data_IF_997661646619
#
_entry.id   IF_997661646619
#
_cell.length_a   1.000
_cell.length_b   1.000
_cell.length_c   1.000
_cell.angle_alpha   90.00
_cell.angle_beta   90.00
_cell.angle_gamma   90.00
#
_symmetry.space_group_name_H-M   'P 1'
#
loop_
_entity.id
_entity.type
_entity.pdbx_description
1 polymer ?
#
# COMPACT_ATOMS: atom_id res chain seq x y z
N UNK A 1 10.36 2.38 -8.27
CA UNK A 1 9.60 1.61 -9.25
C UNK A 1 9.85 0.40 -8.42
N UNK A 2 10.67 -0.62 -7.82
CA UNK A 2 11.07 -1.67 -6.71
C UNK A 2 9.31 -1.69 -5.92
N UNK A 3 9.19 -0.74 -5.41
CA UNK A 3 8.23 -1.11 -4.22
C UNK A 3 6.62 -1.00 -4.20
N UNK A 4 6.66 -0.40 -6.46
CA UNK A 4 5.38 -0.94 -6.28
C UNK A 4 4.81 -2.04 -6.43
N UNK A 5 3.50 -2.27 -6.02
CA UNK A 5 2.44 -3.07 -5.93
C UNK A 5 1.56 -3.44 -4.47
N UNK A 6 1.02 -4.53 -4.36
CA UNK A 6 -0.11 -5.27 -3.33
C UNK A 6 0.79 -5.55 -2.39
N UNK A 7 0.17 -4.77 -1.23
CA UNK A 7 0.77 -5.20 0.32
C UNK A 7 -0.28 -6.06 1.12
N UNK A 8 0.03 -6.60 2.51
CA UNK A 8 -0.68 -7.47 2.96
C UNK A 8 0.03 -6.71 4.35
N UNK A 9 -0.19 -6.54 6.11
CA UNK A 9 -0.58 -6.38 7.18
C UNK A 9 -0.20 -7.72 7.44
N UNK A 10 1.23 -7.44 8.28
CA UNK A 10 1.65 -8.77 9.35
C UNK A 10 2.26 -8.55 10.54
N UNK A 11 1.65 -7.70 11.05
CA UNK A 11 1.01 -7.32 12.56
C UNK A 11 -0.04 -6.83 12.97
N UNK A 12 -1.15 -7.29 12.78
CA UNK A 12 -2.58 -6.50 13.05
C UNK A 12 -2.93 -6.39 14.23
N UNK A 13 -2.52 -7.46 15.09
CA UNK A 13 -2.64 -7.46 16.71
C UNK A 13 -3.87 -7.85 16.79
N UNK A 14 -4.53 -6.71 17.80
CA UNK A 14 -6.02 -7.22 18.17
C UNK A 14 -6.75 -6.27 17.32
N UNK A 15 -6.55 -5.74 16.57
CA UNK A 15 -6.78 -4.28 16.24
C UNK A 15 -8.22 -4.96 14.90
N UNK A 16 -9.58 -4.07 15.50
CA UNK A 16 -10.72 -4.70 14.85
C UNK A 16 -10.68 -3.73 13.57
N UNK A 17 -10.11 -2.75 13.19
CA UNK A 17 -10.17 -1.81 11.96
C UNK A 17 -9.04 -1.77 11.68
N UNK A 18 -8.33 -2.61 11.07
CA UNK A 18 -7.01 -3.46 10.02
C UNK A 18 -7.53 -2.22 8.74
N UNK A 19 -6.76 -1.44 8.12
CA UNK A 19 -6.60 -0.84 6.74
C UNK A 19 -6.70 -2.45 5.70
N UNK A 20 -7.49 -2.38 4.82
CA UNK A 20 -7.21 -3.37 4.14
C UNK A 20 -6.42 -3.12 2.63
N UNK A 21 -5.66 -3.90 2.42
CA UNK A 21 -5.09 -4.27 1.07
C UNK A 21 -4.48 -3.23 0.33
N UNK A 22 -3.11 -2.10 1.03
CA UNK A 22 -2.77 -1.03 0.33
C UNK A 22 -2.11 -1.52 -1.01
N UNK A 23 -2.47 -0.98 -1.81
CA UNK A 23 -1.81 -0.73 -3.11
C UNK A 23 -0.82 0.29 -3.09
N UNK A 24 0.56 0.50 -4.13
CA UNK A 24 1.48 1.08 -4.47
C UNK A 24 1.93 1.83 -6.02
N UNK A 25 1.49 2.29 -6.65
CA UNK A 25 1.53 2.53 -8.17
C UNK A 25 2.24 3.88 -7.88
N UNK A 26 2.95 4.24 -9.42
CA UNK A 26 2.88 5.78 -10.01
C UNK A 26 1.88 5.96 -11.21
N UNK A 27 1.50 7.26 -11.15
CA UNK A 27 1.08 7.43 -12.14
C UNK A 27 1.14 9.03 -12.25
N UNK A 28 1.68 9.39 -14.00
CA UNK A 28 2.40 10.76 -13.97
C UNK A 28 3.54 11.12 -12.98
N UNK A 29 4.24 10.52 -12.76
CA UNK A 29 5.41 10.70 -11.81
C UNK A 29 5.09 10.54 -10.47
N UNK A 30 3.66 10.69 -9.62
CA UNK A 30 3.33 10.91 -8.75
C UNK A 30 3.66 9.31 -7.73
N UNK A 31 3.70 9.23 -6.94
CA UNK A 31 3.90 7.46 -6.22
C UNK A 31 2.20 7.77 -5.77
N UNK A 32 1.51 6.87 -5.74
CA UNK A 32 -0.18 6.92 -4.63
C UNK A 32 -0.05 5.48 -3.95
N UNK A 33 -0.66 5.75 -3.17
CA UNK A 33 -0.94 4.78 -2.08
C UNK A 33 -2.91 4.69 -2.05
N UNK A 34 -3.14 3.61 -2.26
CA UNK A 34 -4.81 3.47 -1.67
C UNK A 34 -5.23 2.32 -1.28
N UNK A 35 -5.79 2.57 -0.41
CA UNK A 35 -6.38 1.56 0.78
C UNK A 35 -7.97 1.64 1.02
N UNK A 36 -7.84 0.79 1.67
CA UNK A 36 -9.78 1.36 1.97
C UNK A 36 -9.81 1.30 3.72
N UNK A 37 -10.82 2.12 4.40
CA UNK A 37 -11.34 1.79 5.87
C UNK A 37 -12.60 0.92 5.95
N UNK A 38 -12.93 0.51 6.63
CA UNK A 38 -13.64 -0.19 7.56
C UNK A 38 -15.04 0.44 7.64
N UNK A 39 -15.63 0.94 5.70
CA UNK A 39 -16.34 1.52 5.60
C UNK A 39 -17.81 0.95 5.18
N UNK A 40 -19.25 1.13 5.00
CA UNK A 40 -19.97 0.14 4.49
C UNK A 40 -19.67 0.03 2.88
N UNK A 41 -19.44 1.60 2.51
CA UNK A 41 -19.28 1.68 0.87
C UNK A 41 -18.12 1.45 0.57
N UNK A 42 -17.05 0.63 1.08
CA UNK A 42 -15.52 0.35 0.59
C UNK A 42 -15.23 1.17 -0.23
N UNK A 43 -15.29 2.33 0.30
CA UNK A 43 -14.88 3.44 -0.91
C UNK A 43 -13.19 3.54 -0.63
N UNK A 44 -12.66 3.76 -1.97
CA UNK A 44 -11.32 3.38 -1.99
C UNK A 44 -10.85 4.69 -1.66
N UNK A 45 -9.55 5.14 -0.33
CA UNK A 45 -9.00 6.35 -0.29
C UNK A 45 -7.56 6.16 -1.07
N UNK A 46 -7.46 7.62 -1.93
CA UNK A 46 -5.88 7.58 -2.58
C UNK A 46 -5.50 8.68 -2.24
N UNK A 47 -4.25 8.41 -1.44
CA UNK A 47 -3.27 9.43 -1.25
C UNK A 47 -2.17 9.82 -2.04
N UNK A 48 -1.75 10.78 -2.31
CA UNK A 48 0.05 11.29 -3.01
C UNK A 48 0.94 11.10 -2.24
N UNK A 49 1.95 10.31 -2.53
CA UNK A 49 3.22 10.26 -1.53
C UNK A 49 4.34 11.21 -2.31
N UNK A 50 5.39 11.64 -1.99
CA UNK A 50 6.30 12.59 -2.34
C UNK A 50 7.57 11.81 -1.52
N UNK A 51 7.96 10.92 -2.23
CA UNK A 51 9.60 10.23 -1.92
C UNK A 51 10.54 11.24 -1.40
N UNK A 52 10.69 11.64 -0.30
CA UNK A 52 11.85 12.37 0.29
C UNK A 52 13.53 11.58 0.56
N UNK A 53 13.10 11.02 0.25
CA UNK A 53 14.91 9.80 0.28
C UNK A 53 14.41 8.29 0.00
N UNK A 54 15.46 7.62 -0.43
CA UNK A 54 15.77 6.29 -0.91
C UNK A 54 14.30 5.57 -0.02
N UNK A 55 14.33 5.55 1.42
CA UNK A 55 13.66 4.89 2.13
C UNK A 55 12.20 5.51 2.63
N UNK A 56 11.96 6.63 2.35
CA UNK A 56 11.08 7.57 3.20
C UNK A 56 10.04 8.00 1.71
N UNK A 57 9.10 8.30 2.26
CA UNK A 57 8.07 8.78 1.17
C UNK A 57 6.59 9.65 2.28
N UNK A 58 6.70 10.79 1.90
CA UNK A 58 5.94 11.54 2.75
C UNK A 58 4.63 11.54 2.37
N UNK A 59 3.46 11.33 3.02
CA UNK A 59 1.66 11.82 2.61
C UNK A 59 1.74 13.21 2.39
N UNK A 60 0.89 13.74 0.85
CA UNK A 60 0.65 15.02 0.61
C UNK A 60 -1.13 14.75 0.70
N UNK A 61 -1.40 16.38 -0.04
CA UNK A 61 -2.71 16.32 -0.01
C UNK A 61 -3.33 16.59 0.93
N UNK A 62 -5.06 16.46 1.23
CA UNK A 62 -5.45 17.13 1.99
C UNK A 62 -5.90 15.48 2.74
N UNK A 63 -5.98 15.70 4.36
CA UNK A 63 -6.32 14.69 4.97
C UNK A 63 -5.88 14.27 6.60
N UNK A 64 -5.98 13.13 7.21
CA UNK A 64 -5.91 12.76 8.53
C UNK A 64 -4.31 12.38 8.52
N UNK A 65 -3.94 11.87 7.47
CA UNK A 65 -2.36 11.32 7.65
C UNK A 65 -1.41 12.42 6.97
N UNK A 66 -1.70 13.43 6.15
CA UNK A 66 -1.25 14.33 5.75
C UNK A 66 0.60 14.78 6.60
N UNK A 67 1.53 14.75 6.11
CA UNK A 67 2.63 15.07 6.37
C UNK A 67 3.11 13.80 7.02
N UNK A 68 2.77 12.86 7.59
CA UNK A 68 3.08 11.19 7.57
C UNK A 68 3.87 10.98 6.96
N UNK A 69 4.47 9.61 7.61
CA UNK A 69 5.68 9.02 6.51
C UNK A 69 5.48 7.95 6.36
N UNK A 70 5.86 7.04 5.43
CA UNK A 70 5.95 5.63 5.10
C UNK A 70 7.10 5.09 4.94
N UNK A 71 7.71 4.36 5.50
CA UNK A 71 9.01 3.85 5.51
C UNK A 71 9.45 2.57 4.84
N UNK A 72 10.41 2.62 4.26
CA UNK A 72 10.80 1.36 3.83
C UNK A 72 11.78 0.21 4.75
N UNK A 73 11.56 0.03 5.24
CA UNK A 73 13.21 -0.86 6.66
C UNK A 73 12.57 -2.64 6.13
N UNK A 74 13.87 -2.78 6.55
CA UNK A 74 14.40 -4.29 6.89
C UNK A 74 14.09 -4.83 8.14
N UNK A 75 13.10 -6.10 8.14
CA UNK A 75 12.95 -6.98 8.81
C UNK A 75 12.74 -8.51 8.58
N UNK A 76 13.87 -9.37 9.70
CA UNK A 76 14.51 -10.21 9.41
C UNK A 76 14.80 -10.57 7.95
N UNK A 77 15.76 -9.59 7.44
CA UNK A 77 16.40 -9.58 6.11
C UNK A 77 15.05 -9.48 4.69
N UNK A 78 14.39 -8.76 4.89
CA UNK A 78 13.13 -8.96 3.99
C UNK A 78 12.47 -7.25 3.95
N UNK A 79 12.73 -6.80 2.73
CA UNK A 79 12.32 -5.10 2.83
C UNK A 79 10.18 -5.31 3.13
N UNK A 80 9.95 -4.77 4.15
CA UNK A 80 8.71 -4.23 4.12
C UNK A 80 8.60 -2.68 4.09
N UNK A 81 7.14 -2.28 4.53
CA UNK A 81 7.27 -0.92 4.84
C UNK A 81 6.33 -1.01 6.31
N UNK A 82 6.40 0.41 6.54
CA UNK A 82 6.07 0.48 7.87
C UNK A 82 5.42 1.80 7.73
N UNK A 83 3.93 1.67 8.33
CA UNK A 83 3.38 3.30 8.58
C UNK A 83 1.94 2.60 9.58
N UNK A 84 2.24 4.35 10.76
CA UNK A 84 1.24 3.86 11.42
C UNK A 84 1.62 3.17 12.78
N UNK A 85 2.51 2.65 12.61
CA UNK A 85 2.55 1.47 13.69
C UNK A 85 2.63 -0.39 12.93
N UNK A 86 1.59 0.21 11.69
CA UNK A 86 1.87 -1.37 10.74
C UNK A 86 3.33 -1.36 10.19
N UNK A 87 3.25 -2.65 10.02
CA UNK A 87 4.20 -3.66 9.34
C UNK A 87 3.42 -3.91 7.56
N UNK A 88 3.76 -3.75 6.52
CA UNK A 88 3.17 -4.81 5.07
C UNK A 88 4.09 -5.35 4.76
N UNK A 89 4.36 -6.50 4.23
CA UNK A 89 4.75 -7.20 3.88
C UNK A 89 4.28 -6.86 1.86
N UNK A 90 5.18 -6.69 1.22
CA UNK A 90 4.59 -6.71 -0.40
C UNK A 90 3.81 -8.27 -0.92
N UNK A 91 2.68 -8.52 -1.04
CA UNK A 91 2.60 -9.00 -1.81
C UNK A 91 3.08 -9.91 -2.83
N UNK A 92 4.03 -10.74 -3.12
CA UNK A 92 4.93 -11.44 -4.02
C UNK A 92 3.53 -11.48 -5.13
N UNK A 93 3.26 -11.13 -6.45
CA UNK A 93 2.56 -11.36 -7.69
C UNK A 93 2.13 -13.02 -7.54
N UNK A 94 1.34 -13.57 -7.35
CA UNK A 94 0.66 -15.05 -7.60
C UNK A 94 0.59 -14.63 -9.20
N UNK A 95 1.42 -15.12 -10.02
CA UNK A 95 1.68 -14.90 -11.65
C UNK A 95 0.54 -14.66 -12.41
N UNK A 96 0.47 -13.58 -12.97
CA UNK A 96 -0.39 -13.27 -14.41
C UNK A 96 -1.95 -14.14 -14.29
N UNK A 97 -2.76 -12.84 -13.80
CA UNK A 97 -3.45 -12.73 -14.42
C UNK A 97 -4.35 -12.66 -15.61
N UNK A 98 -4.22 -13.76 -16.24
CA UNK A 98 -4.38 -13.56 -17.77
C UNK A 98 -5.84 -13.98 -18.38
N UNK A 99 -5.87 -12.09 -19.07
CA UNK A 99 -7.61 -12.30 -19.17
C UNK A 99 -8.21 -12.64 -19.97
N UNK A 100 -7.37 -13.88 -20.65
CA UNK A 100 -7.86 -14.76 -21.91
C UNK A 100 -8.82 -16.17 -21.35
N UNK A 101 -9.07 -15.93 -20.24
CA UNK A 101 -9.89 -17.02 -19.46
C UNK A 101 -11.58 -16.91 -19.46
N UNK A 102 -11.90 -15.44 -20.15
CA UNK A 102 -13.41 -15.66 -20.71
C UNK A 102 -13.34 -15.26 -22.55
N UNK A 103 -12.64 -16.61 -23.65
CA UNK A 103 -13.56 -17.08 -24.53
C UNK A 103 -13.90 -18.18 -24.43
N UNK A 104 -15.17 -18.27 -24.28
CA UNK A 104 -15.92 -19.07 -23.65
C UNK A 104 -17.86 -19.62 -23.70
N UNK A 105 -17.92 -19.33 -25.22
CA UNK A 105 -19.59 -19.15 -25.40
C UNK A 105 -20.39 -18.19 -25.39
#
# INVERSE_FOLDING_TARGET
MQRTGEYEIVNPGDDIFVPDMPRLWHADGILFVQYYLFLPDKTPIMVALSPVSDDEAVIKGLGRGMGETVRAVTIDGREMLSYSGYVFRKKTEMSAWNSNDFSGR
#
